data_IF_072039487386
#
_entry.id   IF_072039487386
#
_cell.length_a   1.000
_cell.length_b   1.000
_cell.length_c   1.000
_cell.angle_alpha   90.00
_cell.angle_beta   90.00
_cell.angle_gamma   90.00
#
_symmetry.space_group_name_H-M   'P 1'
#
loop_
_entity.id
_entity.type
_entity.pdbx_description
1 polymer ?
#
# COMPACT_ATOMS: atom_id res chain seq x y z
N UNK A 1 -7.35 -7.29 -14.13
CA UNK A 1 -7.84 -6.18 -14.86
C UNK A 1 -8.27 -5.02 -14.37
N UNK A 2 -8.55 -3.99 -14.20
CA UNK A 2 -8.76 -2.73 -13.84
C UNK A 2 -10.12 -1.98 -14.22
N UNK A 3 -11.17 -2.35 -13.46
CA UNK A 3 -12.45 -1.51 -14.47
C UNK A 3 -13.23 -0.23 -13.70
N UNK A 4 -13.09 0.71 -14.25
CA UNK A 4 -14.20 1.93 -13.45
C UNK A 4 -15.61 1.89 -13.43
N UNK A 5 -16.74 1.86 -12.28
CA UNK A 5 -17.62 1.92 -12.48
C UNK A 5 -18.44 2.92 -11.05
N UNK A 6 -19.99 3.21 -11.32
CA UNK A 6 -20.28 3.84 -10.76
C UNK A 6 -21.42 3.02 -10.14
N UNK A 7 -21.30 3.20 -8.20
CA UNK A 7 -22.38 2.81 -7.72
C UNK A 7 -22.70 3.11 -6.71
N UNK A 8 -24.06 3.34 -6.67
CA UNK A 8 -25.11 4.35 -5.50
C UNK A 8 -24.37 5.74 -5.68
N UNK A 9 -23.85 6.60 -6.87
CA UNK A 9 -23.34 7.70 -7.36
C UNK A 9 -21.67 7.30 -6.96
N UNK A 10 -20.95 6.56 -6.10
CA UNK A 10 -19.79 6.46 -5.71
C UNK A 10 -18.99 5.82 -6.78
N UNK A 11 -17.66 6.34 -7.57
CA UNK A 11 -17.06 6.30 -8.12
C UNK A 11 -16.12 5.05 -7.26
N UNK A 12 -16.10 3.61 -8.35
CA UNK A 12 -15.59 2.65 -7.62
C UNK A 12 -14.61 2.21 -8.68
N UNK A 13 -13.46 1.83 -7.86
CA UNK A 13 -12.28 0.82 -8.99
C UNK A 13 -12.24 -0.72 -8.33
N UNK A 14 -12.45 -1.45 -9.65
CA UNK A 14 -12.49 -3.00 -9.18
C UNK A 14 -11.55 -3.79 -9.95
N UNK A 15 -10.29 -4.11 -9.28
CA UNK A 15 -9.77 -5.05 -9.24
C UNK A 15 -9.91 -6.57 -9.83
N UNK A 16 -10.17 -6.71 -10.68
CA UNK A 16 -9.85 -8.39 -10.67
C UNK A 16 -8.86 -9.38 -11.28
N UNK A 17 -8.65 -10.36 -10.55
CA UNK A 17 -7.65 -11.30 -10.77
C UNK A 17 -8.08 -12.70 -10.53
N UNK A 18 -7.35 -13.10 -12.10
CA UNK A 18 -8.09 -14.22 -12.66
C UNK A 18 -8.29 -15.65 -11.24
N UNK A 19 -7.25 -15.69 -10.32
CA UNK A 19 -7.37 -16.48 -9.28
C UNK A 19 -7.74 -16.57 -8.00
N UNK A 20 -7.74 -15.07 -7.98
CA UNK A 20 -7.88 -14.42 -6.36
C UNK A 20 -9.39 -13.66 -6.26
N UNK A 21 -9.76 -13.87 -7.57
CA UNK A 21 -11.68 -13.16 -7.30
C UNK A 21 -11.49 -11.48 -7.94
N UNK A 22 -12.62 -10.88 -7.90
CA UNK A 22 -12.25 -9.21 -7.70
C UNK A 22 -12.82 -8.55 -6.25
N UNK A 23 -12.31 -7.39 -6.08
CA UNK A 23 -12.60 -6.63 -5.16
C UNK A 23 -13.07 -5.06 -5.42
N UNK A 24 -13.59 -4.45 -4.97
CA UNK A 24 -14.05 -2.78 -5.53
C UNK A 24 -13.91 -2.09 -4.39
N UNK A 25 -12.49 -0.60 -4.63
CA UNK A 25 -12.49 0.11 -3.48
C UNK A 25 -12.92 1.47 -4.12
N UNK A 26 -13.61 2.39 -3.53
CA UNK A 26 -13.66 3.46 -3.91
C UNK A 26 -12.77 4.52 -4.20
N UNK A 27 -12.70 5.09 -5.19
CA UNK A 27 -12.10 5.64 -6.03
C UNK A 27 -11.27 6.68 -5.05
N UNK A 28 -11.70 7.01 -4.52
CA UNK A 28 -11.35 8.31 -3.35
C UNK A 28 -10.67 7.79 -2.45
N UNK A 29 -10.29 6.92 -2.19
CA UNK A 29 -9.76 5.52 -1.04
C UNK A 29 -7.95 5.23 -2.10
N UNK A 30 -7.98 5.60 -3.10
CA UNK A 30 -6.75 5.09 -4.16
C UNK A 30 -5.86 6.90 -4.67
N UNK A 31 -5.15 6.80 -4.87
CA UNK A 31 -4.03 7.62 -5.61
C UNK A 31 -4.83 8.42 -6.75
N UNK A 32 -6.07 7.97 -7.23
CA UNK A 32 -6.54 8.50 -7.89
C UNK A 32 -7.78 9.29 -7.63
N UNK A 33 -8.00 9.54 -6.22
CA UNK A 33 -9.05 10.24 -5.70
C UNK A 33 -8.50 11.58 -5.65
N UNK A 34 -9.52 12.34 -5.70
CA UNK A 34 -9.03 13.97 -5.54
C UNK A 34 -8.88 14.20 -4.02
N UNK A 35 -7.38 14.66 -4.33
CA UNK A 35 -6.56 15.09 -2.73
C UNK A 35 -7.58 15.99 -2.40
N UNK A 36 -8.36 16.11 -1.27
CA UNK A 36 -8.87 16.76 -0.31
C UNK A 36 -7.86 17.25 0.56
N UNK A 37 -7.21 18.37 -0.40
CA UNK A 37 -6.58 18.90 0.46
C UNK A 37 -7.35 20.40 1.55
N UNK A 38 -7.23 19.12 2.81
CA UNK A 38 -8.02 20.47 4.02
C UNK A 38 -6.92 21.33 4.14
N UNK A 39 -7.63 22.67 3.87
CA UNK A 39 -6.46 23.88 3.74
C UNK A 39 -5.70 24.18 5.29
N UNK A 40 -6.23 23.65 6.01
CA UNK A 40 -6.26 23.88 7.11
C UNK A 40 -5.36 22.45 8.23
N UNK A 41 -5.80 21.92 7.16
CA UNK A 41 -4.41 20.35 7.72
C UNK A 41 -2.98 20.85 8.06
N UNK A 42 -1.93 20.38 9.20
CA UNK A 42 -0.69 20.87 8.89
C UNK A 42 -0.18 20.23 8.06
N UNK A 43 0.73 21.26 7.03
CA UNK A 43 1.56 20.02 6.10
C UNK A 43 1.99 19.28 6.86
N UNK A 44 1.76 17.95 6.69
CA UNK A 44 2.53 16.59 6.76
C UNK A 44 4.03 16.61 6.28
N UNK A 45 5.10 17.66 6.90
CA UNK A 45 6.30 17.84 6.57
C UNK A 45 6.81 16.33 6.93
N UNK A 46 7.59 15.90 6.06
CA UNK A 46 8.06 14.69 5.47
C UNK A 46 9.28 14.68 6.81
N UNK A 47 9.51 14.49 7.95
CA UNK A 47 10.49 14.17 8.68
C UNK A 47 11.76 13.05 7.95
N UNK A 48 13.31 13.58 7.69
CA UNK A 48 13.85 12.71 6.74
C UNK A 48 14.45 11.69 7.91
N UNK A 49 14.69 12.10 8.85
CA UNK A 49 15.29 10.74 10.08
C UNK A 49 13.99 9.64 9.81
N UNK A 50 12.58 10.32 9.98
CA UNK A 50 11.65 8.75 9.61
C UNK A 50 11.92 8.06 8.25
N UNK A 51 13.09 8.15 7.25
CA UNK A 51 13.08 7.68 6.07
C UNK A 51 14.11 6.83 6.31
N UNK A 52 15.41 7.28 7.39
CA UNK A 52 16.20 6.64 7.53
C UNK A 52 15.87 5.09 8.63
N UNK A 53 15.13 5.33 9.22
CA UNK A 53 14.99 4.41 10.13
C UNK A 53 13.80 3.45 9.63
N UNK A 54 13.12 3.73 8.51
CA UNK A 54 12.22 3.04 7.82
C UNK A 54 13.15 2.20 6.69
N UNK A 55 14.24 2.82 6.50
CA UNK A 55 15.15 1.89 5.34
C UNK A 55 15.74 0.83 6.63
N UNK A 56 16.41 1.13 7.76
CA UNK A 56 16.65 0.28 8.64
C UNK A 56 15.99 -0.53 8.69
N UNK A 57 15.01 -0.63 9.22
CA UNK A 57 14.12 -1.46 9.40
C UNK A 57 13.79 -2.02 8.33
N UNK A 58 13.86 -2.15 7.09
CA UNK A 58 13.36 -3.13 5.75
C UNK A 58 14.71 -3.91 6.05
N UNK A 59 16.00 -3.03 5.95
CA UNK A 59 17.25 -3.99 6.11
C UNK A 59 17.31 -5.28 7.09
N UNK A 60 16.68 -4.71 8.39
CA UNK A 60 16.40 -6.20 9.68
C UNK A 60 15.78 -7.37 9.23
N UNK A 61 14.57 -6.83 8.46
CA UNK A 61 13.62 -7.61 8.13
C UNK A 61 14.04 -8.65 7.31
N UNK A 62 14.80 -8.00 5.89
CA UNK A 62 15.28 -9.04 5.32
C UNK A 62 16.54 -9.68 5.40
N UNK A 63 17.56 -8.83 6.56
CA UNK A 63 18.22 -10.05 6.78
C UNK A 63 17.78 -11.23 7.88
N UNK A 64 16.75 -10.72 8.47
CA UNK A 64 15.98 -11.69 9.75
C UNK A 64 15.61 -13.21 8.76
N UNK A 65 14.71 -12.93 7.94
CA UNK A 65 14.21 -13.63 6.75
C UNK A 65 15.48 -14.64 5.73
N UNK A 66 16.44 -14.18 6.06
CA UNK A 66 18.19 -15.21 5.37
C UNK A 66 18.42 -15.72 6.52
N UNK A 67 18.00 -15.89 7.67
CA UNK A 67 18.23 -16.64 9.04
C UNK A 67 17.31 -18.11 9.13
N UNK A 68 16.53 -18.43 8.74
CA UNK A 68 15.90 -19.63 8.94
C UNK A 68 15.70 -20.67 7.92
N UNK A 69 17.07 -20.83 7.43
CA UNK A 69 17.28 -21.95 6.47
C UNK A 69 18.29 -22.90 7.53
N UNK A 70 17.35 -23.90 8.17
CA UNK A 70 18.19 -25.14 9.04
C UNK A 70 19.07 -26.16 7.86
N UNK A 71 19.95 -25.88 8.82
CA UNK A 71 20.59 -26.67 7.78
C UNK A 71 20.57 -28.24 8.51
N UNK A 72 20.21 -29.39 7.38
CA UNK A 72 20.66 -30.84 7.86
C UNK A 72 20.73 -31.63 6.78
N UNK A 73 21.97 -32.15 5.97
CA UNK A 73 22.90 -33.22 7.18
C UNK A 73 22.48 -34.51 6.87
N UNK A 74 23.67 -35.35 5.95
CA UNK A 74 23.21 -36.13 6.24
C UNK A 74 22.95 -37.22 4.56
#
# INVERSE_FOLDING_TARGET
MLKRRRVSGIETLIVGHAKRGSFSIPREWTDWGSPVADPQAPACYFDPGMLLDLVALIEQITASTSTNSPIKGA
#
